data_IF_231180668109
#
_entry.id   IF_231180668109
#
_cell.length_a   1.000
_cell.length_b   1.000
_cell.length_c   1.000
_cell.angle_alpha   90.00
_cell.angle_beta   90.00
_cell.angle_gamma   90.00
#
_symmetry.space_group_name_H-M   'P 1'
#
loop_
_entity.id
_entity.type
_entity.pdbx_description
1 polymer ?
#
# COMPACT_ATOMS: atom_id res chain seq x y z
N UNK A 1 4.20 27.23 1.55
CA UNK A 1 4.03 25.92 0.59
C UNK A 1 5.40 24.82 0.76
N UNK A 2 4.52 24.01 1.33
CA UNK A 2 5.98 22.69 1.41
C UNK A 2 6.37 22.09 0.45
N UNK A 3 7.25 22.29 -0.46
CA UNK A 3 7.67 22.15 -1.73
C UNK A 3 7.54 20.42 -2.29
N UNK A 4 6.94 20.50 -3.13
CA UNK A 4 6.80 18.97 -3.61
C UNK A 4 7.41 18.15 -3.44
N UNK A 5 7.64 16.90 -2.40
CA UNK A 5 8.43 15.95 -2.13
C UNK A 5 8.09 14.70 -2.75
N UNK A 6 9.08 14.47 -3.74
CA UNK A 6 9.27 13.05 -4.26
C UNK A 6 9.30 11.95 -3.43
N UNK A 7 8.84 10.73 -3.89
CA UNK A 7 9.51 9.47 -3.15
C UNK A 7 10.04 8.44 -4.35
N UNK A 8 10.55 7.53 -4.24
CA UNK A 8 11.22 6.73 -5.01
C UNK A 8 10.15 5.74 -4.90
N UNK A 9 9.21 5.25 -6.13
CA UNK A 9 8.51 4.42 -6.11
C UNK A 9 8.90 3.28 -7.17
N UNK A 10 8.87 2.08 -6.54
CA UNK A 10 9.20 0.93 -7.61
C UNK A 10 7.69 -0.07 -8.14
N UNK A 11 8.24 0.07 -9.03
CA UNK A 11 7.14 -1.59 -9.62
C UNK A 11 7.87 -2.73 -9.95
N UNK A 12 7.45 -4.29 -9.96
CA UNK A 12 8.11 -5.19 -9.93
C UNK A 12 8.62 -5.29 -11.75
N UNK A 13 8.06 -4.84 -12.71
CA UNK A 13 8.71 -5.13 -13.84
C UNK A 13 9.73 -3.86 -14.06
N UNK A 14 10.09 -2.96 -13.46
CA UNK A 14 11.11 -1.80 -13.61
C UNK A 14 12.45 -2.30 -12.87
N UNK A 15 12.99 -3.36 -12.59
CA UNK A 15 13.82 -4.10 -12.47
C UNK A 15 14.75 -3.41 -11.74
N UNK A 16 13.77 -2.58 -10.59
CA UNK A 16 14.72 -2.20 -9.36
C UNK A 16 15.35 -0.54 -10.03
N UNK A 17 14.32 -0.10 -11.16
CA UNK A 17 14.39 1.09 -11.18
C UNK A 17 12.90 1.71 -10.55
N UNK A 18 13.19 3.01 -9.75
CA UNK A 18 12.36 3.60 -9.32
C UNK A 18 12.14 5.15 -10.30
N UNK A 19 10.52 5.46 -9.83
CA UNK A 19 10.12 6.39 -10.72
C UNK A 19 9.71 7.58 -9.19
N UNK A 20 9.95 8.68 -9.39
CA UNK A 20 9.66 10.06 -8.16
C UNK A 20 8.18 10.08 -8.47
N UNK A 21 7.51 9.76 -7.55
CA UNK A 21 6.52 10.44 -7.35
C UNK A 21 6.23 11.11 -6.25
N UNK A 22 5.58 12.06 -6.85
CA UNK A 22 5.24 13.47 -5.76
C UNK A 22 4.01 13.08 -4.53
N UNK A 23 4.39 13.27 -3.34
CA UNK A 23 3.56 13.29 -2.21
C UNK A 23 3.36 14.80 -1.28
N UNK A 24 2.10 14.79 -1.12
CA UNK A 24 1.40 16.72 -0.35
C UNK A 24 1.65 16.54 1.04
N UNK A 25 2.33 15.00 1.91
CA UNK A 25 2.72 15.43 2.82
C UNK A 25 3.13 13.91 3.50
N UNK A 26 3.56 14.22 5.24
CA UNK A 26 3.75 12.80 5.75
C UNK A 26 2.51 12.70 6.27
N UNK A 27 2.13 11.37 6.79
CA UNK A 27 0.90 10.57 7.69
C UNK A 27 2.09 10.09 9.14
N UNK A 28 1.89 10.47 10.04
CA UNK A 28 2.50 10.27 11.17
C UNK A 28 1.16 9.88 12.23
N UNK A 29 2.06 8.61 13.19
CA UNK A 29 1.57 8.45 13.82
C UNK A 29 1.89 7.56 14.43
N UNK A 30 2.06 7.47 16.26
CA UNK A 30 2.60 6.04 16.87
C UNK A 30 1.46 5.00 17.38
N UNK A 31 2.23 3.71 17.39
CA UNK A 31 1.65 2.77 17.53
C UNK A 31 2.48 1.56 18.15
N UNK A 32 1.90 1.51 19.64
CA UNK A 32 2.92 0.40 20.39
C UNK A 32 4.19 0.38 20.72
N UNK A 33 3.89 1.66 20.61
CA UNK A 33 5.65 2.12 20.98
C UNK A 33 6.42 2.44 19.62
N UNK A 34 6.08 2.43 18.82
CA UNK A 34 6.75 2.45 17.63
C UNK A 34 6.14 3.30 16.77
N UNK A 35 6.69 4.69 16.29
CA UNK A 35 6.23 5.63 15.33
C UNK A 35 6.47 5.39 13.90
N UNK A 36 5.33 5.91 13.42
CA UNK A 36 5.87 5.66 11.74
C UNK A 36 5.45 7.04 11.29
N UNK A 37 5.98 6.51 9.89
CA UNK A 37 6.13 7.85 9.19
C UNK A 37 6.01 7.50 7.47
N UNK A 38 4.41 7.70 7.13
CA UNK A 38 4.17 7.23 5.68
C UNK A 38 4.17 8.02 4.84
N UNK A 39 4.06 7.98 3.47
CA UNK A 39 4.18 8.22 2.84
C UNK A 39 2.82 8.17 1.83
N UNK A 40 1.64 8.69 1.57
CA UNK A 40 0.69 8.60 0.60
C UNK A 40 0.89 9.37 -0.42
N UNK A 41 0.52 8.66 -1.82
CA UNK A 41 0.19 9.05 -3.00
C UNK A 41 -0.57 10.27 -3.48
N UNK A 42 -0.59 11.16 -4.55
CA UNK A 42 -1.36 12.03 -4.96
C UNK A 42 -1.83 11.22 -5.85
N UNK A 43 -3.32 11.04 -6.08
CA UNK A 43 -3.82 10.28 -7.40
C UNK A 43 -5.45 10.97 -7.59
N UNK A 44 -4.95 12.31 -8.31
CA UNK A 44 -6.11 13.17 -9.00
C UNK A 44 -6.80 13.95 -7.82
N UNK A 45 -6.04 14.00 -6.85
CA UNK A 45 -6.61 14.67 -5.25
C UNK A 45 -6.99 13.88 -4.49
N UNK A 46 -6.47 12.45 -4.44
CA UNK A 46 -7.45 11.12 -3.33
C UNK A 46 -5.72 10.50 -2.79
N UNK A 47 -5.81 10.74 -1.70
CA UNK A 47 -4.28 10.18 -1.68
C UNK A 47 -4.72 8.98 -1.19
N UNK A 48 -3.62 7.58 -2.26
CA UNK A 48 -3.37 6.79 -1.82
C UNK A 48 -2.08 6.34 -1.11
N UNK A 49 -2.27 5.34 -0.19
CA UNK A 49 -1.38 4.28 0.32
C UNK A 49 -1.01 3.46 -0.41
N UNK A 50 -0.22 2.91 -0.71
CA UNK A 50 0.57 1.71 -0.69
C UNK A 50 1.11 1.08 0.07
N UNK A 51 1.19 0.01 0.71
CA UNK A 51 0.98 -0.31 2.32
C UNK A 51 1.89 -1.99 1.78
N UNK A 52 2.77 -2.48 3.19
CA UNK A 52 3.00 -3.64 3.19
C UNK A 52 2.90 -4.38 4.79
N UNK A 53 2.70 -5.17 5.70
CA UNK A 53 2.77 -5.57 6.49
C UNK A 53 2.84 -6.99 6.81
N UNK A 54 2.71 -7.89 8.13
CA UNK A 54 3.34 -9.20 8.14
C UNK A 54 2.26 -10.03 7.61
N UNK A 55 1.12 -9.78 7.47
CA UNK A 55 0.02 -10.39 7.04
C UNK A 55 0.68 -11.15 4.96
N UNK A 56 1.20 -10.15 4.29
CA UNK A 56 1.29 -10.05 3.30
C UNK A 56 1.92 -11.79 2.95
N UNK A 57 1.43 -12.36 1.77
CA UNK A 57 2.03 -14.01 1.13
C UNK A 57 1.91 -14.75 2.77
N UNK A 58 1.53 -14.59 3.29
CA UNK A 58 1.37 -15.74 4.38
C UNK A 58 0.12 -16.96 4.39
N UNK A 59 0.83 -18.28 4.37
CA UNK A 59 -0.70 -19.17 4.21
C UNK A 59 -1.61 -19.34 4.89
N UNK A 60 -2.81 -19.52 4.37
CA UNK A 60 -4.19 -20.13 5.22
C UNK A 60 -5.18 -18.65 5.67
N UNK A 61 -5.96 -18.44 5.79
CA UNK A 61 -7.11 -17.52 6.38
C UNK A 61 -6.54 -16.07 6.58
N UNK A 62 -5.42 -16.11 7.15
CA UNK A 62 -4.90 -14.68 7.91
C UNK A 62 -3.71 -14.35 6.84
N UNK A 63 -3.86 -14.65 5.59
CA UNK A 63 -3.05 -14.07 4.90
C UNK A 63 -3.72 -13.27 3.55
N UNK A 64 -2.94 -12.64 3.29
CA UNK A 64 -2.81 -11.44 2.59
C UNK A 64 -2.65 -11.21 0.96
N UNK A 65 -2.54 -10.59 -0.18
CA UNK A 65 -1.79 -10.43 -1.24
C UNK A 65 -0.26 -9.93 -0.73
N UNK A 66 0.33 -10.70 -1.33
CA UNK A 66 1.48 -11.22 -1.82
C UNK A 66 2.39 -9.53 -1.32
N UNK A 67 2.07 -8.74 -2.64
CA UNK A 67 2.69 -7.44 -3.13
C UNK A 67 2.52 -6.20 -2.11
N UNK A 68 1.66 -6.51 -1.58
CA UNK A 68 1.12 -5.22 -0.51
C UNK A 68 -0.41 -4.71 -0.77
N UNK A 69 -0.96 -4.22 -0.39
CA UNK A 69 -2.35 -3.40 -0.48
C UNK A 69 -2.35 -1.94 -0.89
N UNK A 70 -3.11 -1.32 -1.28
CA UNK A 70 -3.48 -0.08 -1.24
C UNK A 70 -4.92 0.64 -0.11
N UNK A 71 -4.55 1.73 -0.17
CA UNK A 71 -5.74 1.87 1.00
C UNK A 71 -5.90 3.83 0.48
N UNK A 72 -7.07 3.98 0.22
CA UNK A 72 -7.86 4.98 0.05
C UNK A 72 -7.43 6.32 1.23
N UNK A 73 -6.57 7.18 1.91
CA UNK A 73 -6.61 7.81 3.29
C UNK A 73 -7.50 8.84 2.51
N UNK A 74 -8.79 9.12 3.77
CA UNK A 74 -9.17 9.73 3.87
C UNK A 74 -8.41 11.24 4.66
N UNK A 75 -8.39 12.35 3.80
CA UNK A 75 -8.03 13.66 4.73
C UNK A 75 -8.80 14.91 5.18
N UNK A 76 -8.93 15.38 6.09
CA UNK A 76 -9.42 16.36 7.01
C UNK A 76 -8.82 17.42 7.51
N UNK A 77 -7.88 18.01 7.11
CA UNK A 77 -7.17 19.41 7.43
C UNK A 77 -6.12 18.70 7.20
N UNK A 78 -5.06 18.64 8.34
CA UNK A 78 -4.22 18.00 9.16
C UNK A 78 -4.10 16.63 9.26
N UNK A 79 -5.36 16.14 9.90
CA UNK A 79 -5.37 14.96 10.07
C UNK A 79 -5.75 14.05 9.10
N UNK A 80 -5.62 12.75 9.02
CA UNK A 80 -5.97 11.72 8.46
C UNK A 80 -6.25 10.18 8.83
N UNK A 81 -7.14 9.74 8.38
CA UNK A 81 -8.38 8.75 8.67
C UNK A 81 -7.47 7.39 7.68
N UNK A 82 -6.52 5.87 8.46
CA UNK A 82 -6.26 5.24 8.08
C UNK A 82 -7.29 3.69 8.36
N UNK A 83 -8.43 3.70 7.60
CA UNK A 83 -9.38 3.01 7.21
C UNK A 83 -8.75 1.21 6.39
N UNK A 84 -8.57 0.62 7.51
CA UNK A 84 -7.46 -0.26 6.96
C UNK A 84 -8.69 -1.64 6.74
N UNK A 85 -9.79 -1.36 7.24
CA UNK A 85 -10.94 -2.12 6.80
C UNK A 85 -11.46 -2.11 5.39
N UNK A 86 -11.00 -1.19 4.75
CA UNK A 86 -11.46 -0.62 2.94
C UNK A 86 -9.77 -0.84 2.17
N UNK A 87 -8.87 -1.47 2.73
CA UNK A 87 -7.65 -1.95 2.14
C UNK A 87 -8.10 -2.50 1.18
N UNK A 88 -7.54 -3.00 -0.05
CA UNK A 88 -7.78 -3.76 -1.17
C UNK A 88 -6.86 -4.02 -2.21
N UNK A 89 -7.26 -5.30 -2.76
CA UNK A 89 -6.17 -5.83 -3.36
C UNK A 89 -5.82 -5.11 -4.69
N UNK A 90 -4.38 -4.52 -5.50
CA UNK A 90 -4.15 -3.65 -6.37
C UNK A 90 -4.94 -4.91 -7.52
N UNK A 91 -5.33 -3.96 -8.77
CA UNK A 91 -5.22 -4.54 -10.12
C UNK A 91 -4.20 -5.93 -10.82
N UNK A 92 -3.22 -5.59 -10.03
CA UNK A 92 -2.36 -6.49 -10.71
C UNK A 92 -2.37 -8.05 -10.08
N UNK A 93 -3.00 -8.33 -8.61
CA UNK A 93 -3.42 -9.17 -8.07
C UNK A 93 -4.29 -10.07 -8.79
N UNK A 94 -5.26 -9.71 -9.69
CA UNK A 94 -6.19 -10.18 -10.71
C UNK A 94 -5.27 -10.27 -11.92
N UNK A 95 -4.48 -9.75 -12.49
CA UNK A 95 -3.77 -9.65 -14.11
C UNK A 95 -2.45 -9.56 -14.37
N UNK A 96 -1.82 -10.20 -14.31
CA UNK A 96 -0.09 -10.30 -14.85
C UNK A 96 0.29 -8.90 -15.26
N UNK A 97 -0.46 -8.61 -16.37
CA UNK A 97 -0.61 -7.24 -17.20
C UNK A 97 -0.31 -5.96 -16.74
N UNK A 98 -0.75 -5.91 -15.40
CA UNK A 98 -0.53 -4.76 -14.63
C UNK A 98 0.78 -4.69 -13.85
N UNK A 99 2.06 -3.77 -13.69
CA UNK A 99 2.93 -3.61 -13.54
C UNK A 99 2.53 -3.66 -11.55
N UNK A 100 2.78 -4.45 -10.67
CA UNK A 100 2.77 -4.12 -9.57
C UNK A 100 3.68 -3.20 -8.85
N UNK A 101 3.11 -2.11 -8.21
CA UNK A 101 4.01 -1.01 -7.35
C UNK A 101 4.42 -2.39 -6.13
N UNK A 102 5.33 -1.51 -5.23
CA UNK A 102 5.66 -2.44 -4.21
C UNK A 102 5.56 -0.83 -3.31
N UNK A 103 5.49 -1.11 -2.22
CA UNK A 103 5.07 -0.71 -0.91
C UNK A 103 6.67 0.34 -0.40
N UNK A 104 6.69 1.54 -0.41
CA UNK A 104 8.12 2.26 -0.21
C UNK A 104 8.34 1.15 1.53
N UNK A 105 9.40 1.81 1.46
CA UNK A 105 10.04 0.85 2.68
C UNK A 105 9.48 1.58 4.08
N UNK A 106 8.93 3.01 3.88
CA UNK A 106 8.24 3.93 4.87
C UNK A 106 7.01 3.03 4.99
N UNK A 107 6.58 2.71 4.22
CA UNK A 107 5.16 2.12 4.04
C UNK A 107 5.12 1.03 4.61
N UNK A 108 5.87 0.12 5.41
CA UNK A 108 6.06 -1.53 5.83
C UNK A 108 5.58 -1.30 7.43
N UNK A 109 4.59 -1.85 7.65
CA UNK A 109 4.30 -2.32 9.04
C UNK A 109 5.32 -3.28 9.43
N UNK A 110 5.32 -2.80 10.94
CA UNK A 110 5.57 -4.00 11.75
C UNK A 110 4.64 -4.61 12.79
N UNK A 111 3.33 -4.38 12.91
CA UNK A 111 2.56 -5.01 13.00
C UNK A 111 1.20 -5.26 11.47
N UNK A 112 0.85 -6.89 11.91
CA UNK A 112 -0.21 -6.98 11.43
C UNK A 112 -1.95 -6.76 10.82
N UNK A 113 -1.89 -6.50 9.83
CA UNK A 113 -2.72 -5.87 9.47
C UNK A 113 -3.94 -6.47 9.18
N UNK A 114 -4.58 -7.12 9.88
CA UNK A 114 -5.70 -8.55 9.70
C UNK A 114 -6.97 -8.22 8.62
N UNK A 115 -7.22 -6.71 8.56
CA UNK A 115 -8.44 -6.11 8.36
C UNK A 115 -8.40 -5.68 6.22
N UNK A 116 -9.49 -5.65 6.21
CA UNK A 116 -9.84 -5.27 4.34
C UNK A 116 -9.40 -6.81 3.96
N UNK A 117 -9.16 -6.51 2.08
CA UNK A 117 -9.46 -7.67 1.46
C UNK A 117 -8.46 -8.77 1.51
N UNK A 118 -8.28 -10.07 1.55
CA UNK A 118 -7.15 -10.79 1.76
C UNK A 118 -6.19 -11.31 0.19
N UNK A 119 -6.08 -12.30 -0.21
CA UNK A 119 -5.41 -13.14 -1.03
C UNK A 119 -6.95 -13.25 -2.14
N UNK A 120 -6.61 -12.70 -3.50
CA UNK A 120 -7.25 -13.55 -4.24
C UNK A 120 -7.23 -15.06 -4.74
N UNK A 121 -8.21 -15.90 -5.13
CA UNK A 121 -9.16 -17.09 -5.19
C UNK A 121 -9.59 -16.58 -6.47
N UNK A 122 -9.03 -17.68 -7.47
CA UNK A 122 -9.22 -18.02 -8.60
C UNK A 122 -10.42 -19.63 -8.97
N UNK A 123 -11.23 -19.32 -9.58
CA UNK A 123 -12.19 -20.71 -9.64
C UNK A 123 -11.31 -21.64 -10.75
N UNK A 124 -11.24 -22.94 -10.71
CA UNK A 124 -11.19 -23.84 -11.05
C UNK A 124 -10.73 -23.69 -12.62
N UNK A 125 -9.69 -23.39 -13.51
CA UNK A 125 -9.21 -23.36 -14.59
C UNK A 125 -9.02 -22.10 -15.30
N UNK A 126 -8.67 -21.04 -14.21
CA UNK A 126 -8.26 -19.75 -14.05
C UNK A 126 -7.18 -19.76 -13.08
N UNK A 127 -5.34 -20.00 -13.51
CA UNK A 127 -4.20 -19.44 -13.30
C UNK A 127 -3.41 -18.76 -13.80
N UNK A 128 -3.03 -17.34 -12.91
CA UNK A 128 -1.70 -16.81 -13.55
C UNK A 128 -0.53 -17.81 -13.43
#
# INVERSE_FOLDING_TARGET
MAGERTIPFEHIRDNGLTRDKVVPGDISFSRDGVDYTLSAFDDEGTLLLVFGDPTNGVEGDGGTYASGRFLFVARHGDRAVLDFNRAFVPPCGFSDQFNCPLPPRSNRFAFPVTAGEKRVVFREGFAH
#
